data_IF_634305734630
#
_entry.id   IF_634305734630
#
_cell.length_a   1.000
_cell.length_b   1.000
_cell.length_c   1.000
_cell.angle_alpha   90.00
_cell.angle_beta   90.00
_cell.angle_gamma   90.00
#
_symmetry.space_group_name_H-M   'P 1'
#
loop_
_entity.id
_entity.type
_entity.pdbx_description
1 polymer ?
#
# COMPACT_ATOMS: atom_id res chain seq x y z
N UNK A 1 -0.33 0.83 -5.68
CA UNK A 1 -1.07 1.26 -7.32
C UNK A 1 -2.06 1.52 -6.23
N UNK A 2 -3.01 2.62 -7.21
CA UNK A 2 -4.00 2.65 -6.79
C UNK A 2 -4.97 3.09 -7.90
N UNK A 3 -6.02 2.64 -8.19
CA UNK A 3 -6.70 2.09 -9.31
C UNK A 3 -6.17 0.98 -10.30
N UNK A 4 -7.07 0.81 -11.37
CA UNK A 4 -6.28 -0.09 -12.31
C UNK A 4 -7.03 -1.97 -11.65
N UNK A 5 -7.32 -2.41 -13.36
CA UNK A 5 -7.70 -3.79 -12.81
C UNK A 5 -6.00 -4.54 -13.13
N UNK A 6 -6.14 -5.08 -12.09
CA UNK A 6 -4.41 -5.84 -11.94
C UNK A 6 -4.54 -7.41 -12.97
N UNK A 7 -4.48 -6.99 -14.22
CA UNK A 7 -4.13 -8.29 -14.99
C UNK A 7 -2.78 -8.08 -15.32
N UNK A 8 -1.90 -7.71 -14.59
CA UNK A 8 -0.19 -7.97 -14.64
C UNK A 8 -0.29 -8.73 -13.47
N UNK A 9 0.72 -10.07 -13.45
CA UNK A 9 1.05 -10.95 -12.73
C UNK A 9 2.27 -10.13 -12.03
N UNK A 10 3.09 -9.62 -11.68
CA UNK A 10 4.09 -8.83 -11.49
C UNK A 10 4.58 -7.44 -11.66
N UNK A 11 4.40 -6.73 -10.46
CA UNK A 11 4.59 -5.14 -10.41
C UNK A 11 6.24 -5.15 -9.60
N UNK A 12 6.53 -4.08 -10.45
CA UNK A 12 8.33 -4.02 -10.44
C UNK A 12 8.25 -2.26 -9.25
N UNK A 13 8.72 -2.11 -7.95
CA UNK A 13 8.66 -1.42 -7.31
C UNK A 13 10.35 -0.86 -7.11
N UNK A 14 10.80 0.23 -6.42
CA UNK A 14 12.07 -0.02 -6.53
C UNK A 14 12.32 0.43 -4.38
N UNK A 15 13.65 -0.60 -4.19
CA UNK A 15 13.74 -0.21 -2.77
C UNK A 15 13.74 1.13 -2.30
N UNK A 16 13.07 1.89 -1.06
CA UNK A 16 13.83 3.33 -0.92
C UNK A 16 15.63 3.06 -0.29
N UNK A 17 16.12 3.94 -0.78
CA UNK A 17 17.59 3.79 -0.49
C UNK A 17 18.06 4.26 1.23
N UNK A 18 16.55 5.32 2.03
CA UNK A 18 16.88 5.04 3.26
C UNK A 18 16.53 3.98 4.42
N UNK A 19 15.74 2.13 3.66
CA UNK A 19 15.33 1.76 3.96
C UNK A 19 17.04 1.00 5.12
N UNK A 20 16.60 0.24 6.39
CA UNK A 20 17.35 -0.16 7.04
C UNK A 20 18.17 -1.63 6.17
N UNK A 21 19.57 -1.99 6.67
CA UNK A 21 19.81 -2.98 6.39
C UNK A 21 19.29 -3.96 7.54
N UNK A 22 19.06 -5.40 6.45
CA UNK A 22 18.74 -6.40 7.96
C UNK A 22 17.84 -7.15 7.50
N UNK A 23 17.21 -7.79 8.12
CA UNK A 23 15.99 -8.90 8.11
C UNK A 23 14.88 -8.21 8.35
N UNK A 24 13.55 -7.70 7.56
CA UNK A 24 12.14 -7.06 7.44
C UNK A 24 11.11 -8.08 7.01
N UNK A 25 10.02 -7.89 7.36
CA UNK A 25 8.93 -8.21 6.84
C UNK A 25 8.34 -7.63 5.29
N UNK A 26 8.27 -7.98 4.06
CA UNK A 26 7.73 -7.23 2.97
C UNK A 26 5.81 -7.66 2.76
N UNK A 27 5.05 -6.66 2.80
CA UNK A 27 3.81 -7.30 3.12
C UNK A 27 3.29 -6.71 1.63
N UNK A 28 2.75 -7.31 1.25
CA UNK A 28 1.44 -7.00 -0.32
C UNK A 28 0.08 -6.67 0.17
N UNK A 29 -0.45 -5.81 -0.04
CA UNK A 29 -2.22 -5.61 0.54
C UNK A 29 -2.88 -5.42 -1.12
N UNK A 30 -3.94 -5.77 -0.69
CA UNK A 30 -5.33 -5.32 -2.01
C UNK A 30 -6.58 -5.35 -1.04
N UNK A 31 -7.25 -4.20 -1.88
CA UNK A 31 -8.31 -3.93 -1.75
C UNK A 31 -8.91 -4.31 -3.34
N UNK A 32 -10.25 -5.43 -3.14
CA UNK A 32 -10.80 -5.96 -4.54
C UNK A 32 -11.96 -4.67 -4.61
N UNK A 33 -11.69 -4.14 -6.20
CA UNK A 33 -12.82 -3.50 -6.92
C UNK A 33 -14.38 -3.64 -6.52
N UNK A 34 -14.31 -5.07 -6.73
CA UNK A 34 -15.98 -5.99 -7.16
C UNK A 34 -16.13 -7.03 -5.59
N UNK A 35 -16.86 -7.07 -5.53
CA UNK A 35 -17.45 -8.47 -4.70
C UNK A 35 -17.51 -8.09 -3.00
N UNK A 36 -17.06 -9.32 -2.02
CA UNK A 36 -17.14 -8.60 -0.80
C UNK A 36 -16.04 -7.70 -0.21
N UNK A 37 -16.18 -6.62 0.77
CA UNK A 37 -15.60 -5.79 0.95
C UNK A 37 -14.38 -6.45 2.18
N UNK A 38 -13.41 -6.82 1.46
CA UNK A 38 -12.33 -7.91 2.19
C UNK A 38 -10.97 -6.77 1.62
N UNK A 39 -10.06 -7.32 2.44
CA UNK A 39 -8.71 -6.78 2.92
C UNK A 39 -7.46 -8.10 2.18
N UNK A 40 -7.04 -8.29 1.38
CA UNK A 40 -6.04 -9.22 1.00
C UNK A 40 -4.59 -8.94 1.22
N UNK A 41 -3.47 -10.05 2.30
CA UNK A 41 -2.36 -9.97 2.37
C UNK A 41 -1.49 -10.85 2.69
N UNK A 42 0.20 -11.09 2.16
CA UNK A 42 0.60 -11.82 1.85
C UNK A 42 1.71 -11.42 2.41
N UNK A 43 2.74 -11.82 3.17
CA UNK A 43 3.61 -11.58 3.80
C UNK A 43 5.28 -12.58 3.10
N UNK A 44 6.22 -11.75 3.02
CA UNK A 44 7.51 -12.02 2.56
C UNK A 44 8.40 -11.69 3.79
N UNK A 45 9.40 -12.70 3.99
CA UNK A 45 10.92 -12.46 4.91
C UNK A 45 11.55 -11.92 3.68
N UNK A 46 12.22 -11.34 3.78
CA UNK A 46 13.06 -10.64 3.28
C UNK A 46 14.28 -9.62 4.02
N UNK A 47 15.24 -9.93 3.13
CA UNK A 47 16.83 -9.09 4.13
C UNK A 47 17.10 -8.15 2.96
N UNK A 48 17.14 -7.04 3.07
CA UNK A 48 16.96 -5.44 2.86
C UNK A 48 18.75 -5.37 3.06
N UNK A 49 19.33 -4.99 1.97
CA UNK A 49 21.35 -4.59 1.22
C UNK A 49 21.04 -3.57 0.99
N UNK A 50 22.11 -2.84 1.27
CA UNK A 50 22.50 -1.44 0.45
C UNK A 50 21.83 -0.48 0.81
N UNK A 51 20.94 -0.45 2.03
CA UNK A 51 20.39 0.44 2.51
C UNK A 51 21.33 1.35 3.44
N UNK A 52 20.59 2.49 3.59
CA UNK A 52 21.71 3.99 4.13
C UNK A 52 20.76 4.72 5.29
N UNK A 53 19.97 3.99 5.62
CA UNK A 53 18.90 4.54 6.88
C UNK A 53 18.96 3.69 7.94
N UNK A 54 18.42 3.86 8.77
CA UNK A 54 17.59 3.26 10.41
C UNK A 54 16.02 2.73 10.54
N UNK A 55 16.08 1.97 10.89
CA UNK A 55 14.49 1.35 11.47
C UNK A 55 13.85 2.46 11.59
N UNK A 56 14.26 3.18 12.83
CA UNK A 56 13.54 4.31 13.44
C UNK A 56 13.21 5.39 12.79
N UNK A 57 14.42 5.82 11.56
CA UNK A 57 13.92 6.74 10.89
C UNK A 57 12.97 6.98 9.98
N UNK A 58 13.15 5.22 9.29
CA UNK A 58 12.31 4.78 8.52
C UNK A 58 10.65 5.13 8.81
N UNK A 59 10.88 4.18 10.16
CA UNK A 59 9.23 3.87 10.68
C UNK A 59 8.78 5.72 11.37
N UNK A 60 9.44 6.68 11.40
CA UNK A 60 9.16 7.75 11.61
C UNK A 60 9.17 8.99 10.37
N UNK A 61 9.51 8.30 9.21
CA UNK A 61 8.91 8.99 7.67
C UNK A 61 7.92 8.43 7.18
N UNK A 62 7.87 7.34 7.02
CA UNK A 62 6.95 6.25 6.23
C UNK A 62 5.16 6.07 6.49
N UNK A 63 4.46 6.01 5.90
CA UNK A 63 2.75 6.13 6.71
C UNK A 63 3.24 4.66 7.05
N UNK A 64 1.56 4.60 8.01
CA UNK A 64 0.98 3.01 8.57
C UNK A 64 0.66 2.25 7.89
N UNK A 65 0.59 0.98 7.12
CA UNK A 65 0.13 0.60 6.22
C UNK A 65 -1.40 1.02 6.15
N UNK A 66 -2.48 1.27 5.32
CA UNK A 66 -3.60 1.38 5.23
C UNK A 66 -4.23 -0.06 5.75
N UNK A 67 -5.41 0.15 6.32
CA UNK A 67 -5.94 -1.17 6.83
C UNK A 67 -7.53 -0.77 6.97
N UNK A 68 -8.38 -1.66 6.07
CA UNK A 68 -9.85 -1.61 6.02
C UNK A 68 -10.05 -3.04 5.92
N UNK A 69 -11.50 -3.14 6.03
CA UNK A 69 -12.45 -4.47 5.76
C UNK A 69 -11.80 -5.34 7.05
N UNK A 70 -11.52 -5.29 7.79
CA UNK A 70 -10.77 -6.15 8.89
C UNK A 70 -11.58 -5.89 10.06
N UNK A 71 -12.58 -5.85 10.18
CA UNK A 71 -13.67 -5.58 11.53
C UNK A 71 -13.02 -4.12 12.37
N UNK A 72 -12.03 -3.42 11.59
CA UNK A 72 -11.76 -2.08 12.40
C UNK A 72 -12.48 -0.85 12.13
N UNK A 73 -13.78 -1.28 12.02
CA UNK A 73 -15.09 0.35 11.25
C UNK A 73 -14.53 1.12 10.09
N UNK A 74 -13.58 0.83 9.62
CA UNK A 74 -12.92 1.26 8.35
C UNK A 74 -13.51 0.01 7.14
N UNK A 75 -14.12 0.54 6.23
CA UNK A 75 -14.87 -0.11 5.08
C UNK A 75 -14.29 0.45 3.33
N UNK A 76 -14.23 -0.22 3.01
CA UNK A 76 -14.54 0.36 1.44
C UNK A 76 -15.40 0.12 0.56
N UNK A 77 -15.57 0.84 -0.87
CA UNK A 77 -17.16 0.69 -1.11
C UNK A 77 -16.94 -0.43 -2.48
N UNK A 78 -17.63 -0.88 -2.89
CA UNK A 78 -17.86 -1.52 -4.12
C UNK A 78 -18.12 -0.58 -5.38
N UNK A 79 -16.98 -1.26 -6.59
CA UNK A 79 -17.32 -0.59 -7.66
C UNK A 79 -16.52 1.16 -7.25
N UNK A 80 -15.46 1.28 -6.59
CA UNK A 80 -15.08 2.74 -6.39
C UNK A 80 -13.74 2.26 -5.48
N UNK A 81 -12.88 2.95 -6.23
CA UNK A 81 -11.76 3.01 -6.12
C UNK A 81 -11.04 3.69 -4.96
N UNK A 82 -10.17 2.81 -3.73
CA UNK A 82 -9.44 2.94 -2.81
C UNK A 82 -8.37 3.94 -3.29
N UNK A 83 -8.27 5.00 -2.37
CA UNK A 83 -6.99 5.84 -3.01
C UNK A 83 -6.77 6.26 -1.11
N UNK A 84 -5.76 5.96 -0.95
CA UNK A 84 -5.44 6.15 0.10
C UNK A 84 -4.87 7.36 0.56
N UNK A 85 -4.95 8.02 1.92
CA UNK A 85 -4.70 9.13 2.21
C UNK A 85 -3.18 9.64 2.73
N UNK A 86 -2.67 8.36 3.02
CA UNK A 86 -1.50 8.63 3.02
C UNK A 86 -0.49 7.47 2.13
N UNK A 87 -0.68 7.37 0.94
CA UNK A 87 -0.21 6.48 -0.19
C UNK A 87 1.74 6.47 -0.40
N UNK A 88 2.05 7.22 0.44
CA UNK A 88 3.85 7.27 0.63
C UNK A 88 4.37 8.23 -0.80
N UNK A 89 5.50 8.43 -0.84
CA UNK A 89 6.07 8.98 -1.69
C UNK A 89 5.71 8.09 -3.68
N UNK A 90 5.45 6.62 -3.81
CA UNK A 90 6.28 6.15 -4.60
C UNK A 90 4.47 5.53 -5.06
N UNK A 91 4.32 6.06 -6.11
CA UNK A 91 2.82 5.50 -6.26
C UNK A 91 2.70 5.38 -7.89
N UNK A 92 1.97 4.22 -8.44
CA UNK A 92 1.51 4.22 -9.24
C UNK A 92 -0.54 4.19 -9.60
N UNK A 93 -0.53 4.94 -10.69
CA UNK A 93 -1.81 5.18 -10.73
C UNK A 93 -2.36 4.46 -12.33
N UNK A 94 -3.56 3.82 -11.90
CA UNK A 94 -4.72 3.27 -12.59
C UNK A 94 -6.11 3.91 -12.68
N UNK A 95 -6.69 3.53 -14.41
CA UNK A 95 -8.35 3.72 -13.94
C UNK A 95 -8.42 5.25 -14.02
N UNK A 96 -8.22 5.65 -14.37
CA UNK A 96 -8.09 7.54 -14.33
C UNK A 96 -8.10 8.19 -12.93
N UNK A 97 -7.58 7.18 -11.72
CA UNK A 97 -7.18 7.59 -11.02
C UNK A 97 -5.85 8.64 -10.71
N UNK A 98 -5.21 9.28 -10.25
CA UNK A 98 -4.01 10.28 -9.86
C UNK A 98 -4.13 10.66 -8.62
N UNK A 99 -2.69 11.44 -8.37
CA UNK A 99 -2.24 12.17 -7.09
C UNK A 99 -3.48 13.21 -7.15
N UNK A 100 -4.18 13.76 -7.88
CA UNK A 100 -4.97 14.81 -7.32
C UNK A 100 -6.45 14.41 -6.73
N UNK A 101 -6.98 12.54 -7.06
CA UNK A 101 -8.31 12.07 -6.81
C UNK A 101 -8.14 12.14 -5.35
N UNK A 102 -9.22 12.87 -4.33
CA UNK A 102 -9.44 12.61 -3.00
C UNK A 102 -9.36 11.27 -2.28
N UNK A 103 -8.81 10.99 -1.15
CA UNK A 103 -8.30 9.45 -0.86
C UNK A 103 -10.04 9.51 -0.30
N UNK A 104 -10.28 7.95 -0.61
CA UNK A 104 -11.44 7.24 -0.32
C UNK A 104 -10.80 5.86 0.55
N UNK A 105 -11.86 5.44 1.10
CA UNK A 105 -12.70 5.86 2.17
C UNK A 105 -12.36 6.77 3.30
N UNK A 106 -13.14 7.51 3.55
CA UNK A 106 -13.15 8.02 4.50
C UNK A 106 -12.66 7.61 6.28
N UNK A 107 -11.62 7.08 6.80
CA UNK A 107 -11.44 6.26 8.13
C UNK A 107 -11.28 7.21 8.55
N UNK A 108 -12.12 7.20 9.88
CA UNK A 108 -11.09 8.16 10.76
C UNK A 108 -10.40 7.24 11.93
#
# INVERSE_FOLDING_TARGET
MEGGCPLESSYDFTMPSDAANGDALFAWTWFNFEGNREMYMNCADVTITGGKGSADAFESAYPIIFAANVGNGCKTVEKQETIFAQPGNQVIYGDGVSSSSPPFPSCS
#
